data_IF_095983403449
#
_entry.id   IF_095983403449
#
_cell.length_a   1.000
_cell.length_b   1.000
_cell.length_c   1.000
_cell.angle_alpha   90.00
_cell.angle_beta   90.00
_cell.angle_gamma   90.00
#
_symmetry.space_group_name_H-M   'P 1'
#
loop_
_entity.id
_entity.type
_entity.pdbx_description
1 polymer ?
#
# COMPACT_ATOMS: atom_id res chain seq x y z
N UNK A 1 16.99 -28.03 -5.26
CA UNK A 1 18.09 -27.60 -3.59
C UNK A 1 19.39 -26.86 -4.32
N UNK A 2 19.86 -27.22 -5.27
CA UNK A 2 21.54 -27.05 -5.70
C UNK A 2 21.73 -25.29 -5.69
N UNK A 3 20.70 -24.71 -6.42
CA UNK A 3 20.84 -23.35 -6.76
C UNK A 3 20.58 -22.24 -5.31
N UNK A 4 19.57 -22.88 -4.40
CA UNK A 4 19.66 -21.85 -3.42
C UNK A 4 20.69 -21.84 -2.03
N UNK A 5 21.29 -23.05 -2.48
CA UNK A 5 22.33 -23.62 -1.20
C UNK A 5 23.60 -22.94 -2.19
N UNK A 6 24.09 -22.96 -3.44
CA UNK A 6 25.07 -21.81 -3.56
C UNK A 6 24.53 -20.60 -3.68
N UNK A 7 23.26 -19.99 -3.47
CA UNK A 7 23.33 -18.54 -3.53
C UNK A 7 23.40 -18.54 -2.15
N UNK A 8 22.86 -18.89 -1.44
CA UNK A 8 23.23 -19.15 0.16
C UNK A 8 24.78 -19.33 0.69
N UNK A 9 25.40 -20.09 0.03
CA UNK A 9 26.88 -20.38 -0.11
C UNK A 9 28.21 -18.79 0.05
N UNK A 10 27.11 -18.41 -1.47
CA UNK A 10 28.08 -17.22 -1.93
C UNK A 10 27.81 -16.29 -1.44
N UNK A 11 26.45 -15.91 -0.75
CA UNK A 11 25.98 -14.79 0.30
C UNK A 11 26.64 -14.50 1.64
N UNK A 12 26.69 -16.20 1.86
CA UNK A 12 27.20 -16.37 3.35
C UNK A 12 29.31 -15.84 3.14
N UNK A 13 29.89 -16.31 1.81
CA UNK A 13 31.01 -15.99 1.90
C UNK A 13 31.70 -14.40 1.71
N UNK A 14 30.53 -13.86 1.10
CA UNK A 14 30.68 -12.04 0.54
C UNK A 14 29.87 -11.15 1.82
N UNK A 15 29.78 -12.17 2.68
CA UNK A 15 28.34 -11.03 3.77
C UNK A 15 28.80 -11.59 5.45
N UNK A 16 29.26 -13.06 5.38
CA UNK A 16 29.39 -13.22 6.72
C UNK A 16 30.55 -12.52 7.74
N UNK A 17 30.40 -12.01 8.34
CA UNK A 17 30.93 -11.45 9.88
C UNK A 17 30.56 -10.22 9.62
N UNK A 18 29.36 -9.75 8.60
CA UNK A 18 28.49 -8.35 9.26
C UNK A 18 27.87 -8.67 9.90
N UNK A 19 28.13 -7.24 11.19
CA UNK A 19 27.16 -7.23 12.38
C UNK A 19 26.09 -6.10 12.21
N UNK A 20 26.22 -5.26 11.21
CA UNK A 20 25.17 -4.34 11.05
C UNK A 20 23.97 -4.77 10.09
N UNK A 21 24.25 -6.27 9.63
CA UNK A 21 22.96 -7.17 8.50
C UNK A 21 23.26 -7.77 8.41
N UNK A 22 21.94 -8.55 7.58
CA UNK A 22 21.98 -10.00 7.25
C UNK A 22 21.69 -10.33 6.20
N UNK A 23 22.71 -11.37 5.03
CA UNK A 23 21.17 -11.35 3.46
C UNK A 23 20.85 -12.82 3.75
N UNK A 24 19.42 -12.76 3.49
CA UNK A 24 18.64 -14.11 3.62
C UNK A 24 17.89 -14.26 2.26
N UNK A 25 17.99 -15.44 1.55
CA UNK A 25 17.13 -15.57 0.59
C UNK A 25 15.92 -16.03 0.77
N UNK A 26 14.63 -15.58 0.06
CA UNK A 26 13.52 -16.06 0.33
C UNK A 26 12.88 -16.71 -1.31
N UNK A 27 13.05 -17.85 -1.02
CA UNK A 27 13.05 -18.89 -2.11
C UNK A 27 11.42 -18.96 -2.19
N UNK A 28 10.26 -18.53 -1.49
CA UNK A 28 8.95 -18.62 -2.17
C UNK A 28 8.56 -18.44 -3.47
N UNK A 29 9.32 -17.84 -4.35
CA UNK A 29 8.72 -17.78 -5.71
C UNK A 29 8.95 -18.72 -6.45
N UNK A 30 9.85 -19.73 -5.96
CA UNK A 30 10.94 -20.59 -6.92
C UNK A 30 9.75 -21.62 -7.59
N UNK A 31 8.40 -22.09 -6.95
CA UNK A 31 7.44 -22.71 -7.73
C UNK A 31 6.22 -21.78 -7.17
N UNK A 32 6.11 -21.12 -8.24
CA UNK A 32 4.85 -20.42 -8.12
C UNK A 32 3.48 -21.37 -8.96
N UNK A 33 2.56 -21.01 -7.98
CA UNK A 33 1.32 -22.07 -8.71
C UNK A 33 0.14 -21.28 -8.59
N UNK A 34 -0.31 -20.08 -9.97
CA UNK A 34 -1.52 -20.05 -10.66
C UNK A 34 -2.62 -20.17 -10.22
N UNK A 35 -3.52 -19.89 -9.54
CA UNK A 35 -4.98 -20.37 -9.59
C UNK A 35 -5.12 -20.69 -10.80
N UNK A 36 -6.28 -20.91 -11.09
CA UNK A 36 -7.28 -21.42 -12.35
C UNK A 36 -8.48 -20.68 -12.20
N UNK A 37 -9.12 -20.02 -12.99
CA UNK A 37 -10.11 -19.78 -13.51
C UNK A 37 -10.95 -20.63 -14.50
N UNK A 38 -11.69 -21.69 -14.93
CA UNK A 38 -12.25 -22.22 -15.78
C UNK A 38 -11.39 -23.09 -16.77
N UNK A 39 -10.16 -23.62 -15.99
CA UNK A 39 -9.05 -24.67 -16.21
C UNK A 39 -8.27 -24.04 -17.29
N UNK A 40 -8.60 -22.12 -17.03
CA UNK A 40 -7.29 -21.59 -17.44
C UNK A 40 -6.34 -20.97 -16.56
N UNK A 41 -5.38 -19.84 -16.41
CA UNK A 41 -4.69 -19.21 -15.61
C UNK A 41 -5.67 -18.11 -15.22
N UNK A 42 -5.83 -17.99 -13.70
CA UNK A 42 -6.96 -16.91 -13.56
C UNK A 42 -6.15 -14.94 -14.17
N UNK A 43 -6.54 -14.70 -14.91
CA UNK A 43 -5.97 -13.04 -15.23
C UNK A 43 -5.86 -12.17 -14.28
N UNK A 44 -6.77 -12.23 -13.55
CA UNK A 44 -6.89 -11.20 -12.33
C UNK A 44 -5.41 -10.87 -11.38
N UNK A 45 -4.85 -11.99 -11.61
CA UNK A 45 -3.34 -11.66 -11.16
C UNK A 45 -2.31 -10.60 -11.71
N UNK A 46 -2.70 -10.66 -12.87
CA UNK A 46 -1.98 -10.13 -14.03
C UNK A 46 -2.94 -8.71 -14.58
N UNK A 47 -1.92 -7.88 -14.77
CA UNK A 47 -2.89 -6.40 -16.26
C UNK A 47 -2.87 -6.95 -17.39
N UNK A 48 -3.32 -5.95 -18.09
CA UNK A 48 -3.76 -6.12 -19.21
C UNK A 48 -2.63 -6.61 -20.09
N UNK A 49 -1.54 -6.76 -19.96
CA UNK A 49 -0.12 -7.10 -20.80
C UNK A 49 0.48 -8.32 -20.37
N UNK A 50 -0.50 -9.04 -19.47
CA UNK A 50 -0.31 -10.69 -19.06
C UNK A 50 1.08 -10.70 -17.87
N UNK A 51 2.05 -9.56 -17.94
CA UNK A 51 3.00 -9.73 -17.25
C UNK A 51 3.13 -9.10 -15.91
N UNK A 52 2.72 -7.80 -15.54
CA UNK A 52 2.65 -6.94 -14.13
C UNK A 52 1.50 -7.73 -13.83
N UNK A 53 2.18 -7.80 -12.47
CA UNK A 53 1.06 -8.44 -11.15
C UNK A 53 0.13 -7.08 -10.67
N UNK A 54 -1.17 -7.61 -10.79
CA UNK A 54 -2.28 -6.75 -9.93
C UNK A 54 -1.68 -6.37 -8.81
N UNK A 55 -2.43 -5.14 -8.00
CA UNK A 55 -2.69 -5.07 -6.64
C UNK A 55 -2.85 -6.33 -5.77
N UNK A 56 -3.88 -7.73 -6.65
CA UNK A 56 -4.10 -8.89 -6.08
C UNK A 56 -2.85 -9.75 -6.22
N UNK A 57 -2.18 -10.07 -7.12
CA UNK A 57 -0.82 -10.69 -7.30
C UNK A 57 0.28 -10.19 -6.61
N UNK A 58 0.70 -8.99 -5.98
CA UNK A 58 1.25 -8.53 -5.43
C UNK A 58 1.05 -8.71 -4.17
N UNK A 59 -0.34 -8.57 -3.51
CA UNK A 59 -0.90 -8.78 -1.90
C UNK A 59 -0.43 -10.17 -2.10
N UNK A 60 -0.59 -11.57 -2.28
CA UNK A 60 -0.14 -12.67 -2.27
C UNK A 60 1.24 -12.97 -1.75
N UNK A 61 1.81 -12.70 -3.27
CA UNK A 61 3.81 -12.25 -3.11
C UNK A 61 4.01 -11.78 -1.91
N UNK A 62 3.20 -10.46 -1.08
CA UNK A 62 3.33 -9.46 -0.11
C UNK A 62 3.25 -10.90 0.79
N UNK A 63 2.33 -11.69 1.26
CA UNK A 63 1.73 -12.42 2.38
C UNK A 63 3.10 -13.50 2.11
N UNK A 64 3.42 -14.53 1.08
CA UNK A 64 4.45 -15.46 1.04
C UNK A 64 5.80 -15.04 1.19
N UNK A 65 6.38 -13.79 1.29
CA UNK A 65 7.53 -13.12 1.48
C UNK A 65 7.13 -12.96 3.21
N UNK A 66 5.76 -12.77 3.75
CA UNK A 66 6.18 -12.32 5.08
C UNK A 66 6.18 -13.73 5.62
N UNK A 67 5.24 -14.72 5.17
CA UNK A 67 5.22 -16.19 5.66
C UNK A 67 6.97 -16.89 6.01
N UNK A 68 7.63 -16.16 4.88
CA UNK A 68 8.96 -17.02 4.47
C UNK A 68 10.00 -16.36 5.57
N UNK A 69 9.41 -14.98 5.43
CA UNK A 69 10.75 -14.52 6.36
C UNK A 69 10.40 -14.90 8.13
N UNK A 70 9.23 -15.64 8.26
CA UNK A 70 8.84 -16.12 9.65
C UNK A 70 9.60 -17.28 9.81
N UNK A 71 9.91 -18.23 8.71
CA UNK A 71 10.67 -19.48 8.76
C UNK A 71 12.24 -19.62 8.91
N UNK A 72 12.44 -20.55 9.81
CA UNK A 72 13.92 -20.90 9.40
C UNK A 72 14.51 -20.66 8.25
N UNK A 73 15.89 -20.23 8.71
CA UNK A 73 17.04 -20.65 7.53
C UNK A 73 17.46 -21.63 7.31
N UNK A 74 17.30 -22.02 5.73
CA UNK A 74 17.29 -23.43 5.48
C UNK A 74 15.96 -24.21 5.47
N UNK A 75 15.38 -23.78 6.37
CA UNK A 75 13.67 -24.80 5.87
C UNK A 75 12.41 -23.74 5.31
N UNK A 76 12.64 -22.47 4.56
CA UNK A 76 12.04 -21.40 3.80
C UNK A 76 11.35 -22.31 2.94
N UNK A 77 9.82 -22.29 2.63
CA UNK A 77 9.01 -22.45 1.93
C UNK A 77 9.93 -22.23 0.29
N UNK A 78 9.54 -22.73 -0.73
CA UNK A 78 9.93 -22.75 -2.27
C UNK A 78 8.96 -22.48 -3.32
N UNK A 79 7.54 -22.25 -2.85
CA UNK A 79 6.61 -21.54 -3.53
C UNK A 79 5.41 -21.17 -3.03
N UNK A 80 4.75 -20.58 -3.73
CA UNK A 80 3.83 -20.01 -3.88
C UNK A 80 2.73 -20.10 -4.35
N UNK A 81 1.81 -20.21 -3.26
CA UNK A 81 0.24 -20.37 -3.40
C UNK A 81 -0.71 -19.06 -3.49
N UNK A 82 -0.77 -18.57 -4.99
CA UNK A 82 -1.94 -17.60 -5.04
C UNK A 82 -3.47 -17.82 -5.06
N UNK A 83 -3.90 -17.74 -3.82
CA UNK A 83 -5.24 -17.61 -3.00
C UNK A 83 -5.87 -16.60 -2.63
N UNK A 84 -5.24 -15.49 -2.85
CA UNK A 84 -6.00 -14.07 -2.13
C UNK A 84 -6.63 -14.71 -0.74
N UNK A 85 -6.05 -15.10 0.33
CA UNK A 85 -6.39 -15.83 1.47
C UNK A 85 -5.89 -15.02 2.49
N UNK A 86 -6.45 -13.95 2.95
CA UNK A 86 -5.38 -12.94 3.74
C UNK A 86 -5.90 -14.12 5.79
N UNK A 87 -6.50 -15.18 5.53
CA UNK A 87 -6.12 -15.78 6.56
C UNK A 87 -4.54 -17.00 6.55
N UNK A 88 -4.49 -16.73 5.33
CA UNK A 88 -2.94 -17.17 5.34
C UNK A 88 -1.57 -16.46 5.80
N UNK A 89 -1.76 -15.73 6.05
CA UNK A 89 -0.78 -14.22 6.91
C UNK A 89 -0.19 -15.39 8.35
N UNK A 90 0.49 -15.53 8.47
CA UNK A 90 1.12 -16.17 9.60
C UNK A 90 1.72 -14.93 10.73
N UNK A 91 1.18 -15.03 12.06
CA UNK A 91 1.59 -13.98 12.81
C UNK A 91 3.07 -14.70 13.66
N UNK A 92 4.16 -14.14 13.37
CA UNK A 92 5.32 -14.51 14.65
C UNK A 92 4.82 -15.03 16.22
N UNK A 93 5.55 -16.31 16.14
CA UNK A 93 5.36 -17.29 17.28
C UNK A 93 6.31 -16.38 18.22
N UNK A 94 5.44 -16.50 19.84
CA UNK A 94 6.35 -15.69 20.69
C UNK A 94 7.51 -16.33 20.76
N UNK A 95 8.62 -16.27 20.85
CA UNK A 95 9.59 -16.88 21.03
C UNK A 95 10.02 -17.36 22.40
N UNK A 96 9.32 -18.36 22.90
CA UNK A 96 9.37 -18.82 24.64
C UNK A 96 10.86 -19.73 24.36
N UNK A 97 12.16 -18.74 24.52
CA UNK A 97 13.19 -19.35 24.71
C UNK A 97 14.06 -20.64 24.07
N UNK A 98 14.11 -20.20 23.05
CA UNK A 98 15.31 -21.31 22.11
C UNK A 98 16.77 -20.93 22.57
N UNK A 99 17.50 -21.47 23.62
CA UNK A 99 18.79 -21.27 23.59
C UNK A 99 19.77 -21.15 22.70
N UNK A 100 19.91 -19.67 21.90
CA UNK A 100 20.86 -19.25 21.03
C UNK A 100 22.01 -18.25 21.65
N UNK A 101 22.81 -18.18 21.80
CA UNK A 101 23.41 -16.57 22.25
C UNK A 101 23.31 -16.05 21.40
N UNK A 102 22.19 -14.82 21.18
CA UNK A 102 21.87 -13.58 20.45
C UNK A 102 23.29 -12.61 21.36
N UNK A 103 23.63 -11.78 19.99
CA UNK A 103 24.95 -10.85 20.47
C UNK A 103 24.04 -10.25 21.40
N UNK A 104 24.31 -9.51 22.24
CA UNK A 104 23.45 -8.47 23.06
C UNK A 104 23.81 -7.18 22.50
N UNK A 105 23.74 -7.03 21.42
CA UNK A 105 24.07 -4.85 21.13
C UNK A 105 22.73 -4.62 22.28
N UNK A 106 23.31 -3.88 23.21
CA UNK A 106 22.08 -3.46 23.94
C UNK A 106 21.38 -2.14 23.17
N UNK A 107 20.29 -2.60 22.50
CA UNK A 107 19.22 -1.65 21.65
C UNK A 107 18.07 -1.26 23.13
N UNK A 108 18.18 -0.19 23.04
CA UNK A 108 17.41 0.53 24.31
C UNK A 108 16.14 0.72 22.89
N UNK A 109 15.40 0.03 22.67
CA UNK A 109 14.22 -0.01 21.33
C UNK A 109 13.06 -0.31 22.35
N UNK A 110 12.75 0.59 22.74
CA UNK A 110 11.36 0.72 22.86
C UNK A 110 10.62 0.36 22.64
N UNK A 111 9.21 -0.25 23.03
CA UNK A 111 8.50 -1.26 22.79
C UNK A 111 7.66 -0.36 21.42
N UNK A 112 7.32 -0.59 20.43
CA UNK A 112 6.46 -0.07 19.16
C UNK A 112 5.34 -0.52 19.36
N UNK A 113 4.37 0.03 20.46
CA UNK A 113 3.32 0.02 20.46
C UNK A 113 2.87 0.83 19.02
N UNK A 114 2.69 -0.29 18.42
CA UNK A 114 1.73 -0.52 16.92
C UNK A 114 0.04 0.31 17.52
N UNK A 115 -0.28 1.09 17.98
CA UNK A 115 -1.27 1.66 18.23
C UNK A 115 -2.06 2.17 16.93
N UNK A 116 -2.46 1.70 15.67
CA UNK A 116 -3.13 1.47 15.23
C UNK A 116 -4.43 2.17 15.57
N UNK A 117 -4.92 3.12 15.85
CA UNK A 117 -5.77 3.47 16.65
C UNK A 117 -5.86 5.40 16.54
N UNK A 118 -5.87 5.61 14.96
CA UNK A 118 -5.89 6.80 14.75
C UNK A 118 -7.50 7.03 14.57
N UNK A 119 -8.17 7.08 16.10
CA UNK A 119 -9.69 7.73 16.66
C UNK A 119 -9.49 9.05 15.79
N UNK A 120 -9.90 9.29 14.36
CA UNK A 120 -10.08 10.60 14.05
C UNK A 120 -11.33 10.52 14.62
N UNK A 121 -11.39 11.86 15.77
CA UNK A 121 -12.92 12.28 16.37
C UNK A 121 -14.55 12.51 15.14
N UNK A 122 -15.34 11.68 15.26
CA UNK A 122 -16.41 11.66 14.56
C UNK A 122 -16.77 13.42 13.90
N UNK A 123 -16.87 13.72 14.93
CA UNK A 123 -16.75 15.44 14.77
C UNK A 123 -15.93 15.77 13.71
N UNK A 124 -15.04 15.59 13.79
CA UNK A 124 -13.89 16.23 12.33
C UNK A 124 -14.43 16.16 10.93
N UNK A 125 -14.71 14.68 10.64
CA UNK A 125 -15.34 14.75 9.19
C UNK A 125 -16.72 15.69 9.58
N UNK A 126 -18.08 15.30 10.37
CA UNK A 126 -18.71 16.56 10.39
C UNK A 126 -18.07 17.93 10.30
N UNK A 127 -17.18 18.63 10.63
CA UNK A 127 -16.69 19.61 10.32
C UNK A 127 -15.83 19.89 9.37
N UNK A 128 -15.41 19.18 9.11
CA UNK A 128 -14.77 18.92 7.17
C UNK A 128 -15.91 19.25 6.46
N UNK A 129 -17.23 18.38 6.52
CA UNK A 129 -18.27 18.71 5.37
C UNK A 129 -18.89 19.96 5.73
N UNK A 130 -19.50 20.47 6.86
CA UNK A 130 -19.96 21.65 7.10
C UNK A 130 -19.13 22.89 6.29
N UNK A 131 -17.39 22.46 6.72
CA UNK A 131 -16.96 23.78 6.13
C UNK A 131 -16.62 23.78 4.44
N UNK A 132 -16.77 22.54 4.06
CA UNK A 132 -16.91 22.06 2.66
C UNK A 132 -18.05 22.92 2.13
N UNK A 133 -19.22 22.92 2.59
CA UNK A 133 -20.66 23.25 2.03
C UNK A 133 -20.46 24.80 2.32
N UNK A 134 -20.29 25.48 3.44
CA UNK A 134 -19.71 26.77 3.29
C UNK A 134 -18.80 27.71 2.44
N UNK A 135 -18.10 26.62 2.07
CA UNK A 135 -16.96 26.96 1.22
C UNK A 135 -18.15 27.47 -0.28
N UNK A 136 -18.30 25.88 -0.78
CA UNK A 136 -19.76 25.52 -1.68
C UNK A 136 -20.58 26.74 -2.03
N UNK A 137 -20.99 27.54 -0.74
CA UNK A 137 -22.56 28.81 -0.75
C UNK A 137 -21.63 29.74 -1.04
N UNK A 138 -20.54 29.61 -0.48
CA UNK A 138 -19.70 31.68 -1.25
C UNK A 138 -19.67 31.69 -2.34
N UNK A 139 -19.06 30.39 -2.93
CA UNK A 139 -18.33 30.58 -4.29
C UNK A 139 -19.80 30.33 -5.16
N UNK A 140 -20.96 29.40 -4.75
CA UNK A 140 -22.08 29.86 -6.03
C UNK A 140 -23.10 31.13 -5.88
N UNK A 141 -22.55 31.92 -4.31
CA UNK A 141 -23.15 32.91 -4.22
C UNK A 141 -22.56 34.05 -4.99
N UNK A 142 -21.36 34.27 -5.21
CA UNK A 142 -20.26 34.77 -5.40
C UNK A 142 -20.35 34.88 -7.21
N UNK A 143 -20.75 33.96 -7.77
CA UNK A 143 -20.90 33.42 -9.43
C UNK A 143 -21.98 33.98 -9.70
N UNK A 144 -22.83 34.12 -9.22
CA UNK A 144 -24.53 34.47 -9.28
C UNK A 144 -24.30 35.62 -9.44
N UNK A 145 -23.72 36.52 -8.09
CA UNK A 145 -23.66 37.91 -7.77
C UNK A 145 -23.09 38.56 -8.92
N UNK A 146 -21.36 37.99 -9.25
CA UNK A 146 -20.94 38.67 -10.45
C UNK A 146 -21.60 38.22 -11.50
N UNK A 147 -22.79 36.96 -11.71
CA UNK A 147 -23.10 37.13 -13.22
C UNK A 147 -24.35 38.01 -13.42
N UNK A 148 -24.61 38.13 -11.96
CA UNK A 148 -26.27 39.12 -11.86
C UNK A 148 -25.73 40.52 -12.09
N UNK A 149 -24.58 41.02 -11.78
CA UNK A 149 -23.76 42.81 -11.87
C UNK A 149 -23.32 42.46 -13.34
N UNK A 150 -22.76 41.27 -13.81
CA UNK A 150 -22.89 41.74 -15.15
C UNK A 150 -23.88 41.76 -16.21
N UNK A 151 -24.65 41.18 -15.99
CA UNK A 151 -26.73 41.15 -16.42
C UNK A 151 -26.36 42.61 -16.34
N UNK A 152 -26.75 43.38 -15.24
CA UNK A 152 -27.26 44.47 -14.98
C UNK A 152 -26.54 45.64 -15.68
N UNK A 153 -24.94 45.62 -15.66
CA UNK A 153 -24.34 46.26 -16.82
C UNK A 153 -24.60 45.97 -17.58
N UNK A 154 -24.22 45.18 -18.65
CA UNK A 154 -25.03 44.94 -20.04
C UNK A 154 -26.13 45.37 -20.76
N UNK A 155 -27.26 45.37 -19.15
CA UNK A 155 -28.34 46.08 -19.50
C UNK A 155 -28.73 47.69 -19.84
N UNK A 156 -27.40 48.52 -18.77
CA UNK A 156 -27.77 49.59 -18.92
C UNK A 156 -26.90 50.15 -19.82
N UNK A 157 -25.96 49.87 -20.67
CA UNK A 157 -25.04 49.84 -21.65
C UNK A 157 -25.73 49.48 -23.06
N UNK A 158 -26.75 48.61 -22.68
CA UNK A 158 -27.66 48.65 -24.01
C UNK A 158 -28.76 49.59 -24.22
N UNK A 159 -29.13 50.24 -23.26
CA UNK A 159 -30.05 51.19 -23.08
C UNK A 159 -29.40 52.66 -23.28
N UNK A 160 -28.13 52.89 -23.07
CA UNK A 160 -27.34 53.85 -23.38
C UNK A 160 -27.16 54.29 -24.68
N UNK A 161 -26.59 53.26 -25.37
CA UNK A 161 -26.65 52.72 -26.80
C UNK A 161 -27.85 52.96 -27.96
N UNK A 162 -28.92 53.13 -27.32
CA UNK A 162 -30.13 53.65 -27.59
C UNK A 162 -30.76 54.89 -27.17
N UNK A 163 -30.33 55.67 -26.25
CA UNK A 163 -30.50 56.73 -25.91
C UNK A 163 -29.23 57.92 -26.59
N UNK A 164 -27.92 57.50 -27.17
CA UNK A 164 -27.18 58.08 -28.41
C UNK A 164 -27.55 58.40 -29.45
N UNK A 165 -29.20 58.02 -29.92
CA UNK A 165 -29.17 58.00 -31.60
C UNK A 165 -30.63 59.31 -31.54
N UNK A 166 -29.86 60.36 -31.54
CA UNK A 166 -30.36 61.98 -32.30
C UNK A 166 -29.60 62.46 -33.07
#
# INVERSE_FOLDING_TARGET
SYELQKLNEFNRGRYDGREDFAVVVQPFFKNSILPLNEGRPDTTYFTEDCFHFTERGHADMATALWNNMLEPVGKKQTYNNFTNARNNIKCPTEVRNSTTPVPTTHNTGLPLSSDCSANVPIWLAAVLAVIGLLIGWAVTWLLLSCRARRSKRRMMVAEEMKGTVF
#
